data_IF_307740181619
#
_entry.id   IF_307740181619
#
_cell.length_a   1.000
_cell.length_b   1.000
_cell.length_c   1.000
_cell.angle_alpha   90.00
_cell.angle_beta   90.00
_cell.angle_gamma   90.00
#
_symmetry.space_group_name_H-M   'P 1'
#
loop_
_entity.id
_entity.type
_entity.pdbx_description
1 polymer ?
#
# COMPACT_ATOMS: atom_id res chain seq x y z
N UNK A 1 -13.96 15.94 12.89
CA UNK A 1 -12.63 14.16 12.60
C UNK A 1 -11.38 15.71 11.93
N UNK A 2 -10.07 15.33 12.78
CA UNK A 2 -9.33 16.07 12.22
C UNK A 2 -8.43 15.40 11.75
N UNK A 3 -8.21 15.73 10.22
CA UNK A 3 -6.72 15.37 9.36
C UNK A 3 -5.52 15.26 10.05
N UNK A 4 -4.53 14.15 10.36
CA UNK A 4 -3.22 14.34 10.55
C UNK A 4 -1.91 14.15 9.64
N UNK A 5 -2.91 13.71 8.59
CA UNK A 5 -1.75 13.49 7.46
C UNK A 5 -2.41 12.68 6.11
N UNK A 6 -1.92 13.33 5.21
CA UNK A 6 -2.46 12.59 3.88
C UNK A 6 -1.45 12.08 3.06
N UNK A 7 -0.88 10.82 2.13
CA UNK A 7 0.07 10.54 1.68
C UNK A 7 -0.45 9.93 0.13
N UNK A 8 0.01 10.78 -1.29
CA UNK A 8 -0.02 10.20 -2.24
C UNK A 8 0.39 8.26 -2.42
N UNK A 9 -0.46 7.99 -3.26
CA UNK A 9 -0.45 6.63 -3.12
C UNK A 9 -0.43 5.91 -4.66
N UNK A 10 -0.15 4.93 -5.20
CA UNK A 10 -0.79 4.55 -6.61
C UNK A 10 0.65 4.71 -7.24
N UNK A 11 0.07 4.98 -8.74
CA UNK A 11 0.56 5.11 -9.75
C UNK A 11 2.16 6.31 -9.58
N UNK A 12 1.73 6.98 -8.64
CA UNK A 12 2.78 8.38 -8.61
C UNK A 12 3.93 7.76 -7.96
N UNK A 13 3.52 7.00 -6.77
CA UNK A 13 4.57 6.74 -5.80
C UNK A 13 5.73 5.29 -6.64
N UNK A 14 4.92 4.99 -7.73
CA UNK A 14 5.47 3.73 -8.45
C UNK A 14 6.21 4.10 -9.66
N UNK A 15 6.51 5.37 -10.01
CA UNK A 15 6.48 6.06 -11.36
C UNK A 15 5.82 5.23 -12.80
N UNK A 16 4.90 5.20 -12.34
CA UNK A 16 3.73 4.31 -13.29
C UNK A 16 2.67 5.54 -13.81
N UNK A 17 2.63 6.42 -13.59
CA UNK A 17 1.72 7.48 -13.42
C UNK A 17 2.00 8.15 -14.92
N UNK A 18 1.06 8.74 -16.03
CA UNK A 18 0.86 9.78 -16.85
C UNK A 18 0.00 10.74 -16.54
N UNK A 19 -0.17 11.59 -17.54
CA UNK A 19 -0.57 12.94 -17.32
C UNK A 19 -1.70 12.53 -17.06
N UNK A 20 -2.78 11.82 -17.67
CA UNK A 20 -3.96 11.48 -16.94
C UNK A 20 -4.59 10.35 -15.64
N UNK A 21 -3.29 10.56 -15.15
CA UNK A 21 -3.26 9.24 -14.12
C UNK A 21 -4.07 10.33 -12.31
N UNK A 22 -5.01 9.47 -12.13
CA UNK A 22 -5.63 9.94 -10.58
C UNK A 22 -4.50 9.98 -9.92
N UNK A 23 -5.19 11.03 -8.86
CA UNK A 23 -4.13 10.78 -7.14
C UNK A 23 -4.97 9.95 -6.33
N UNK A 24 -4.74 8.83 -6.48
CA UNK A 24 -4.82 8.09 -5.41
C UNK A 24 -4.39 8.66 -3.71
N UNK A 25 -4.99 8.51 -2.88
CA UNK A 25 -4.88 9.25 -1.68
C UNK A 25 -5.30 8.59 -0.56
N UNK A 26 -4.00 8.23 0.84
CA UNK A 26 -4.60 7.76 1.94
C UNK A 26 -4.20 8.60 3.20
N UNK A 27 -5.55 8.90 4.11
CA UNK A 27 -5.85 9.83 4.69
C UNK A 27 -5.73 9.49 6.41
N UNK A 28 -4.95 9.51 6.98
CA UNK A 28 -5.01 9.03 8.84
C UNK A 28 -5.70 10.40 9.14
N UNK A 29 -6.65 10.42 10.19
CA UNK A 29 -7.59 10.95 10.82
C UNK A 29 -7.60 10.75 12.51
N UNK A 30 -7.49 12.08 13.54
CA UNK A 30 -7.30 11.50 14.66
C UNK A 30 -9.00 11.62 15.21
N UNK A 31 -8.98 10.11 15.62
CA UNK A 31 -11.06 9.91 15.76
C UNK A 31 -11.35 11.46 17.36
N UNK A 32 -12.26 11.35 17.45
CA UNK A 32 -13.25 12.55 18.16
C UNK A 32 -13.37 11.46 20.04
N UNK A 33 -13.79 12.74 20.81
CA UNK A 33 -13.82 12.02 22.07
C UNK A 33 -15.07 10.84 22.20
N UNK A 34 -16.10 11.13 21.22
CA UNK A 34 -16.84 10.66 20.70
C UNK A 34 -17.10 9.18 20.35
N UNK A 35 -16.06 9.01 19.37
CA UNK A 35 -15.46 8.00 18.63
C UNK A 35 -14.93 7.46 19.85
N UNK A 36 -14.19 7.52 20.55
CA UNK A 36 -13.60 6.64 21.42
C UNK A 36 -14.13 6.13 22.67
N UNK A 37 -15.11 6.98 23.24
CA UNK A 37 -16.07 6.62 24.06
C UNK A 37 -17.28 5.50 23.10
N UNK A 38 -17.47 5.61 22.41
CA UNK A 38 -18.48 4.55 21.69
C UNK A 38 -17.34 3.46 20.77
N UNK A 39 -16.48 3.26 21.43
CA UNK A 39 -15.46 2.88 20.24
C UNK A 39 -15.67 2.59 19.07
N UNK A 40 -16.16 3.53 17.91
CA UNK A 40 -16.18 3.47 16.67
C UNK A 40 -15.14 3.94 16.21
N UNK A 41 -14.83 3.06 15.13
CA UNK A 41 -13.39 3.11 14.06
C UNK A 41 -13.68 3.32 12.79
N UNK A 42 -12.85 4.97 11.98
CA UNK A 42 -13.40 5.17 11.10
C UNK A 42 -12.73 4.28 10.26
N UNK A 43 -13.01 3.68 8.74
CA UNK A 43 -12.59 3.69 7.75
C UNK A 43 -13.18 3.62 6.38
N UNK A 44 -13.19 4.22 5.93
CA UNK A 44 -14.04 4.45 4.59
C UNK A 44 -13.10 5.20 3.18
N UNK A 45 -13.83 4.60 2.35
CA UNK A 45 -13.18 4.70 0.95
C UNK A 45 -13.93 5.68 -0.21
N UNK A 46 -13.36 6.42 -1.14
CA UNK A 46 -13.83 7.27 -2.07
C UNK A 46 -13.59 7.03 -3.14
N UNK A 47 -14.52 7.14 -3.86
CA UNK A 47 -14.17 6.52 -5.73
C UNK A 47 -13.72 7.74 -6.29
N UNK A 48 -14.21 9.06 -5.67
CA UNK A 48 -14.05 10.15 -7.17
C UNK A 48 -14.15 11.65 -5.60
N UNK A 49 -12.47 11.90 -5.54
CA UNK A 49 -11.64 11.58 -5.45
C UNK A 49 -11.22 10.27 -5.11
N UNK A 50 -10.23 9.34 -5.39
CA UNK A 50 -9.94 8.33 -4.96
C UNK A 50 -8.99 8.18 -3.11
N UNK A 51 -9.92 8.27 -2.23
CA UNK A 51 -9.71 9.04 -1.01
C UNK A 51 -9.93 7.45 -0.25
N UNK A 52 -8.88 7.43 0.54
CA UNK A 52 -8.94 6.22 1.44
C UNK A 52 -8.58 7.05 2.82
N UNK A 53 -9.82 7.31 3.36
CA UNK A 53 -9.91 7.83 5.19
C UNK A 53 -9.97 6.21 6.08
N UNK A 54 -8.77 6.75 7.33
CA UNK A 54 -8.48 5.66 7.98
C UNK A 54 -8.31 6.47 9.35
N UNK A 55 -8.94 5.75 10.54
CA UNK A 55 -8.40 6.28 11.94
C UNK A 55 -7.17 6.18 12.06
N UNK A 56 -6.27 6.42 12.79
CA UNK A 56 -4.86 6.53 12.81
C UNK A 56 -4.15 5.26 13.76
N UNK A 57 -5.76 4.85 14.69
CA UNK A 57 -5.30 3.65 15.52
C UNK A 57 -5.30 2.45 14.88
N UNK A 58 -5.97 2.48 13.52
CA UNK A 58 -5.55 1.59 12.70
C UNK A 58 -3.88 1.07 11.66
N UNK A 59 -3.37 1.90 11.83
CA UNK A 59 -2.36 2.38 11.21
C UNK A 59 -1.15 1.40 11.86
N UNK A 60 -0.77 1.56 13.42
CA UNK A 60 -0.17 0.41 13.66
C UNK A 60 -0.29 -0.76 13.01
N UNK A 61 -1.64 -1.61 13.09
CA UNK A 61 -2.30 -2.86 13.17
C UNK A 61 -2.04 -3.12 11.27
N UNK A 62 -2.17 -1.92 10.46
CA UNK A 62 -2.10 -2.24 8.85
C UNK A 62 -0.11 -2.49 8.61
N UNK A 63 0.51 -1.84 9.23
CA UNK A 63 2.16 -1.52 9.58
C UNK A 63 2.36 -3.20 9.81
N UNK A 64 2.32 -3.82 11.39
CA UNK A 64 2.07 -4.86 11.33
C UNK A 64 2.09 -5.58 11.04
N UNK A 65 0.94 -6.04 10.45
CA UNK A 65 0.33 -6.94 8.70
C UNK A 65 1.76 -6.82 7.68
N UNK A 66 2.49 -5.93 7.64
CA UNK A 66 2.99 -5.74 6.15
C UNK A 66 2.26 -5.63 4.82
N UNK A 67 0.91 -5.18 5.14
CA UNK A 67 0.04 -4.77 4.14
C UNK A 67 1.10 -3.88 3.27
N UNK A 68 1.20 -4.17 1.75
CA UNK A 68 1.99 -3.53 0.79
C UNK A 68 1.86 -2.19 0.43
N UNK A 69 -0.10 -2.11 0.42
CA UNK A 69 -0.29 -0.68 0.01
C UNK A 69 -0.46 0.07 1.04
N UNK A 70 -0.43 -0.05 2.63
CA UNK A 70 -0.22 1.27 3.64
C UNK A 70 1.25 1.36 4.24
N UNK A 71 2.12 -0.21 3.70
CA UNK A 71 3.59 0.09 4.03
C UNK A 71 4.02 1.45 2.85
N UNK A 72 3.64 1.26 1.43
CA UNK A 72 4.17 2.57 0.34
C UNK A 72 3.56 3.88 0.99
N UNK A 73 2.55 3.76 1.95
CA UNK A 73 2.39 5.40 2.65
C UNK A 73 3.95 6.22 3.21
N UNK A 74 4.27 5.70 3.83
CA UNK A 74 5.87 5.74 4.10
C UNK A 74 6.93 6.33 3.13
N UNK A 75 6.60 6.04 2.28
CA UNK A 75 7.61 6.43 1.10
C UNK A 75 6.83 7.17 -0.07
N UNK A 76 5.94 7.85 0.20
CA UNK A 76 4.74 8.62 -0.58
C UNK A 76 5.95 9.67 -1.32
N UNK A 77 5.60 10.23 -2.34
CA UNK A 77 6.21 11.09 -3.39
C UNK A 77 5.60 12.58 -2.86
N UNK A 78 4.29 12.67 -2.18
CA UNK A 78 3.96 13.66 -1.66
C UNK A 78 2.97 13.40 -0.78
N UNK A 79 3.53 14.13 0.78
CA UNK A 79 2.91 13.73 1.57
C UNK A 79 2.67 15.09 2.40
N UNK A 80 1.59 15.18 2.62
CA UNK A 80 1.44 16.49 3.61
C UNK A 80 0.58 16.27 4.89
N UNK A 81 1.54 16.99 6.00
CA UNK A 81 1.68 16.85 7.36
C UNK A 81 0.94 18.15 8.18
N UNK A 82 -0.25 17.73 8.75
CA UNK A 82 -0.73 18.49 9.76
C UNK A 82 0.28 18.79 11.12
N UNK A 83 0.38 19.74 11.66
CA UNK A 83 1.50 20.09 12.66
C UNK A 83 1.39 19.14 14.16
N UNK A 84 -0.03 18.92 14.55
CA UNK A 84 -0.31 18.09 15.32
C UNK A 84 0.68 16.50 14.83
N UNK A 85 0.75 16.41 13.60
CA UNK A 85 1.24 14.81 13.73
C UNK A 85 3.03 14.77 13.00
N UNK A 86 3.38 16.06 13.40
CA UNK A 86 4.52 15.87 12.78
C UNK A 86 5.34 15.14 13.25
N UNK A 87 5.40 14.62 15.36
CA UNK A 87 6.59 14.15 15.65
C UNK A 87 6.45 12.66 15.23
N UNK A 88 4.64 12.16 14.27
CA UNK A 88 4.24 10.86 14.76
C UNK A 88 4.89 10.68 13.60
N UNK A 89 4.87 11.26 12.14
CA UNK A 89 5.19 11.21 10.79
C UNK A 89 6.52 11.34 10.70
N UNK A 90 7.62 12.06 11.34
CA UNK A 90 8.76 12.28 11.54
C UNK A 90 9.07 10.69 11.92
N UNK A 91 9.18 10.47 13.07
CA UNK A 91 9.10 9.37 13.40
C UNK A 91 8.87 7.93 12.31
N UNK A 92 7.63 7.77 11.48
CA UNK A 92 7.44 6.98 10.74
C UNK A 92 8.45 7.20 9.57
N UNK A 93 8.75 7.85 8.98
CA UNK A 93 9.25 8.36 7.56
C UNK A 93 11.27 8.19 8.14
N UNK A 94 11.53 8.55 9.37
CA UNK A 94 13.36 7.70 9.77
C UNK A 94 13.10 6.54 9.75
N UNK A 95 12.12 5.72 10.26
CA UNK A 95 12.23 4.22 10.46
C UNK A 95 11.36 3.50 9.55
N UNK A 96 11.37 4.19 8.18
CA UNK A 96 10.34 3.71 7.31
C UNK A 96 10.76 2.10 6.63
N UNK A 97 12.00 1.83 6.32
CA UNK A 97 12.57 1.25 5.76
C UNK A 97 12.98 -0.16 7.21
N UNK A 98 13.29 0.60 8.51
CA UNK A 98 13.17 -0.76 9.70
C UNK A 98 11.47 -1.34 10.13
N UNK A 99 10.60 -0.26 9.69
CA UNK A 99 9.19 -0.93 9.58
C UNK A 99 8.85 -1.55 8.49
N UNK A 100 9.25 -1.59 7.14
CA UNK A 100 9.13 -3.24 6.42
C UNK A 100 10.12 -3.75 6.50
N UNK A 101 11.35 -4.05 7.11
CA UNK A 101 11.79 -5.56 7.30
C UNK A 101 11.74 -6.20 8.63
N UNK A 102 10.95 -5.48 9.49
CA UNK A 102 10.20 -5.84 10.74
C UNK A 102 9.92 -7.14 10.54
N UNK A 103 9.03 -7.80 9.38
CA UNK A 103 8.03 -9.04 9.44
C UNK A 103 8.59 -9.47 7.86
N UNK A 104 9.43 -9.93 7.34
CA UNK A 104 9.68 -9.48 5.50
C UNK A 104 8.71 -10.88 5.72
N UNK A 105 8.64 -11.99 6.38
CA UNK A 105 7.98 -13.40 6.08
C UNK A 105 5.95 -12.86 6.00
N UNK A 106 6.13 -11.91 7.19
CA UNK A 106 4.63 -11.16 6.79
C UNK A 106 4.38 -10.39 5.54
N UNK A 107 5.00 -9.53 5.01
CA UNK A 107 5.55 -8.76 3.69
C UNK A 107 5.21 -9.88 2.66
N UNK A 108 5.89 -10.86 2.29
CA UNK A 108 5.35 -11.69 1.29
C UNK A 108 4.47 -12.53 1.62
N UNK A 109 3.54 -12.57 2.49
CA UNK A 109 2.33 -13.20 2.61
C UNK A 109 1.59 -12.71 2.46
N UNK A 110 1.61 -11.10 2.72
CA UNK A 110 0.39 -10.25 2.46
C UNK A 110 0.80 -9.68 1.11
N UNK A 111 1.63 -9.58 0.42
CA UNK A 111 2.15 -9.28 -1.66
C UNK A 111 1.07 -10.69 -1.67
N UNK A 112 1.65 -11.81 -1.38
CA UNK A 112 1.03 -12.96 -1.89
C UNK A 112 -0.97 -12.84 -2.22
N UNK A 113 -1.24 -12.54 -0.73
CA UNK A 113 -2.76 -12.51 -0.79
C UNK A 113 -3.37 -11.38 -1.57
N UNK A 114 -2.78 -10.34 -2.03
CA UNK A 114 -2.73 -9.31 -2.69
C UNK A 114 -2.99 -10.05 -3.99
N UNK A 115 -1.42 -10.55 -4.18
CA UNK A 115 -1.81 -11.27 -5.67
C UNK A 115 -2.92 -12.18 -5.87
N UNK A 116 -3.56 -13.05 -5.08
CA UNK A 116 -4.39 -13.97 -5.04
C UNK A 116 -5.58 -13.37 -5.20
N UNK A 117 -5.52 -12.34 -4.39
CA UNK A 117 -7.31 -11.27 -4.55
C UNK A 117 -7.28 -11.19 -5.86
N UNK A 118 -6.11 -10.64 -6.59
CA UNK A 118 -6.15 -9.76 -7.69
C UNK A 118 -6.58 -10.76 -9.06
N UNK A 119 -5.76 -11.97 -9.47
CA UNK A 119 -5.70 -13.15 -9.53
C UNK A 119 -7.64 -13.65 -10.04
N UNK A 120 -7.97 -13.92 -8.62
CA UNK A 120 -9.59 -14.27 -8.62
C UNK A 120 -10.56 -13.43 -8.57
N UNK A 121 -10.05 -11.92 -9.08
CA UNK A 121 -10.70 -11.28 -9.83
C UNK A 121 -10.41 -10.85 -11.08
N UNK A 122 -9.54 -11.44 -12.02
CA UNK A 122 -8.97 -11.02 -13.21
C UNK A 122 -9.97 -11.19 -14.48
N UNK A 123 -10.99 -12.28 -14.24
CA UNK A 123 -12.09 -12.03 -15.31
C UNK A 123 -13.65 -11.80 -14.92
N UNK A 124 -13.30 -10.61 -14.00
CA UNK A 124 -14.91 -10.27 -12.81
C UNK A 124 -14.75 -8.92 -13.56
N UNK A 125 -15.87 -8.79 -13.99
CA UNK A 125 -16.74 -7.23 -14.23
C UNK A 125 -16.50 -6.40 -12.90
N UNK A 126 -15.78 -5.39 -13.35
CA UNK A 126 -16.47 -4.12 -12.02
C UNK A 126 -16.86 -3.20 -12.94
N UNK A 127 -17.84 -2.28 -11.99
CA UNK A 127 -18.81 -1.17 -12.27
C UNK A 127 -17.53 0.04 -12.85
N UNK A 128 -16.66 0.14 -12.01
CA UNK A 128 -15.88 1.05 -12.55
C UNK A 128 -14.67 0.61 -13.72
N UNK A 129 -15.15 -0.29 -14.36
CA UNK A 129 -14.69 -0.28 -15.65
C UNK A 129 -15.51 -0.22 -17.14
N UNK A 130 -16.52 0.85 -16.69
CA UNK A 130 -16.98 1.49 -17.41
C UNK A 130 -15.80 2.58 -18.23
N UNK A 131 -14.67 2.95 -18.36
CA UNK A 131 -14.29 3.36 -19.32
C UNK A 131 -13.30 2.08 -20.08
N UNK A 132 -14.36 1.83 -20.85
CA UNK A 132 -14.17 0.97 -21.92
C UNK A 132 -13.17 0.31 -22.81
N UNK A 133 -13.53 -1.09 -22.29
CA UNK A 133 -12.93 -1.82 -23.73
C UNK A 133 -13.77 -2.90 -23.34
N UNK A 134 -15.21 -2.62 -24.46
CA UNK A 134 -15.99 -3.81 -25.19
C UNK A 134 -15.29 -5.05 -25.71
N UNK A 135 -14.27 -5.13 -25.93
CA UNK A 135 -13.18 -6.05 -26.62
C UNK A 135 -12.03 -6.63 -25.62
N UNK A 136 -12.38 -6.23 -24.05
CA UNK A 136 -11.38 -6.53 -23.29
C UNK A 136 -11.61 -7.74 -22.49
N UNK A 137 -11.40 -8.95 -22.69
CA UNK A 137 -11.97 -10.59 -21.86
C UNK A 137 -11.26 -10.67 -20.51
N UNK A 138 -10.75 -9.57 -20.40
CA UNK A 138 -9.92 -9.92 -18.71
C UNK A 138 -9.86 -7.91 -18.40
N UNK A 139 -9.58 -8.02 -16.87
CA UNK A 139 -9.29 -6.63 -16.09
C UNK A 139 -8.01 -7.12 -16.13
N UNK A 140 -7.56 -5.93 -17.19
CA UNK A 140 -5.68 -5.13 -17.50
C UNK A 140 -5.16 -4.60 -16.28
N UNK A 141 -5.96 -3.95 -15.61
CA UNK A 141 -5.43 -3.37 -13.78
C UNK A 141 -5.37 -4.42 -13.20
N UNK A 142 -6.01 -5.54 -12.87
CA UNK A 142 -5.71 -6.96 -12.28
C UNK A 142 -4.40 -7.20 -12.43
N UNK A 143 -4.05 -7.37 -13.77
CA UNK A 143 -2.96 -8.28 -14.20
C UNK A 143 -2.00 -7.37 -14.15
N UNK A 144 -1.78 -6.19 -14.10
CA UNK A 144 -1.05 -5.23 -14.06
C UNK A 144 -0.56 -5.01 -12.29
N UNK A 145 -1.49 -5.39 -11.41
CA UNK A 145 -0.88 -5.33 -9.95
C UNK A 145 -0.15 -6.71 -9.76
N UNK A 146 -0.93 -7.54 -10.47
CA UNK A 146 -0.12 -9.05 -10.01
C UNK A 146 1.50 -8.96 -10.67
N UNK A 147 1.59 -8.38 -11.53
CA UNK A 147 3.10 -8.71 -12.07
C UNK A 147 4.19 -7.53 -11.68
N UNK A 148 3.44 -6.12 -10.95
CA UNK A 148 4.06 -5.15 -10.39
C UNK A 148 4.57 -5.52 -8.85
N UNK A 149 3.52 -6.54 -8.17
CA UNK A 149 4.13 -7.04 -6.76
C UNK A 149 5.16 -8.27 -7.05
N UNK A 150 5.05 -8.89 -7.97
CA UNK A 150 5.61 -9.86 -8.42
C UNK A 150 7.18 -9.50 -8.21
N UNK A 151 7.29 -8.15 -9.06
CA UNK A 151 8.48 -7.73 -9.52
C UNK A 151 9.07 -6.39 -7.95
N UNK A 152 7.96 -6.38 -7.56
CA UNK A 152 8.95 -5.59 -6.25
C UNK A 152 9.35 -7.02 -5.17
N UNK A 153 9.11 -7.93 -5.15
CA UNK A 153 9.23 -9.38 -4.67
C UNK A 153 10.80 -9.55 -4.97
N UNK A 154 10.57 -9.76 -6.53
CA UNK A 154 11.75 -10.18 -7.34
C UNK A 154 13.15 -8.86 -6.83
N UNK A 155 13.00 -7.40 -6.79
CA UNK A 155 13.68 -6.80 -6.45
C UNK A 155 14.28 -6.25 -4.79
N UNK A 156 13.11 -6.35 -4.20
CA UNK A 156 13.52 -6.62 -2.70
C UNK A 156 13.92 -7.77 -1.99
N UNK A 157 15.39 -7.42 -2.11
CA UNK A 157 16.40 -8.47 -1.31
C UNK A 157 16.07 -8.19 -0.25
N UNK A 158 15.57 -8.25 1.15
CA UNK A 158 15.52 -8.19 2.41
C UNK A 158 16.66 -7.35 3.13
N UNK A 159 17.99 -7.32 2.63
CA UNK A 159 18.82 -6.13 3.23
C UNK A 159 19.10 -5.11 2.66
N UNK A 160 18.41 -4.92 1.26
CA UNK A 160 18.06 -3.49 0.15
C UNK A 160 17.19 -2.54 1.20
N UNK A 161 17.06 -1.51 -0.12
CA UNK A 161 15.92 -0.19 0.38
C UNK A 161 14.45 -0.60 -0.09
N UNK A 162 13.74 -0.71 0.20
CA UNK A 162 12.56 -0.90 0.01
C UNK A 162 11.60 0.16 -0.59
N UNK A 163 12.39 1.59 -1.04
CA UNK A 163 11.81 2.73 -1.57
C UNK A 163 12.38 2.52 -3.43
N UNK A 164 13.75 2.01 -3.61
CA UNK A 164 14.33 1.33 -4.50
C UNK A 164 13.26 0.17 -5.63
N UNK A 165 13.04 -0.69 -4.39
CA UNK A 165 12.16 -1.58 -5.03
C UNK A 165 10.85 -1.13 -5.26
N UNK A 166 9.97 -0.25 -4.78
CA UNK A 166 8.62 0.01 -5.21
C UNK A 166 9.09 0.99 -6.81
N UNK A 167 9.76 1.70 -6.95
CA UNK A 167 10.52 2.58 -7.85
C UNK A 167 10.54 1.60 -9.54
N UNK A 168 9.75 1.71 -10.52
CA UNK A 168 9.92 1.13 -11.95
C UNK A 168 10.31 2.21 -12.96
N UNK A 169 11.39 2.00 -13.54
CA UNK A 169 11.95 2.65 -14.68
C UNK A 169 12.74 1.72 -15.61
N UNK A 170 12.96 2.24 -16.64
CA UNK A 170 13.37 2.07 -18.32
C UNK A 170 12.52 0.85 -18.97
N UNK A 171 13.06 -0.32 -19.32
CA UNK A 171 12.25 -1.32 -19.65
C UNK A 171 11.13 -2.31 -18.71
N UNK A 172 11.50 -2.19 -17.81
CA UNK A 172 10.10 -2.49 -16.62
C UNK A 172 9.22 -1.42 -16.78
N UNK A 173 9.64 -0.13 -16.18
CA UNK A 173 8.63 0.42 -16.55
C UNK A 173 7.74 0.85 -17.96
N UNK A 174 8.27 0.60 -18.69
CA UNK A 174 7.51 0.56 -20.40
C UNK A 174 7.03 -1.28 -20.00
N UNK A 175 7.23 -2.41 -19.64
CA UNK A 175 6.50 -3.39 -19.99
C UNK A 175 5.49 -3.39 -18.81
N UNK A 176 5.44 -2.50 -17.79
CA UNK A 176 4.18 -2.76 -16.77
C UNK A 176 3.21 -1.73 -17.26
N UNK A 177 3.41 -0.54 -17.82
CA UNK A 177 2.82 0.13 -18.20
C UNK A 177 2.11 -0.79 -19.73
N UNK A 178 2.78 -1.49 -20.72
CA UNK A 178 2.07 -2.13 -21.79
C UNK A 178 0.60 -3.04 -20.84
N UNK A 179 1.26 -3.77 -20.10
CA UNK A 179 0.22 -4.53 -19.42
C UNK A 179 -0.88 -3.87 -18.73
N UNK A 180 -0.88 -2.71 -17.83
CA UNK A 180 -1.77 -1.65 -17.95
C UNK A 180 -2.60 -1.61 -18.64
N UNK A 181 -2.19 -1.05 -19.81
CA UNK A 181 -2.95 -1.32 -21.15
C UNK A 181 -3.51 -1.90 -22.02
N UNK A 182 -3.28 -3.13 -21.26
CA UNK A 182 -3.91 -4.97 -21.87
C UNK A 182 -3.50 -4.99 -23.45
N UNK A 183 -1.88 -4.69 -23.26
CA UNK A 183 -1.35 -5.26 -24.60
C UNK A 183 -1.45 -7.15 -24.30
N UNK A 184 -1.02 -7.74 -23.39
CA UNK A 184 -1.40 -8.83 -23.65
C UNK A 184 -2.35 -9.68 -23.92
N UNK A 185 -2.49 -10.43 -24.98
CA UNK A 185 -3.38 -11.46 -25.82
C UNK A 185 -3.76 -11.89 -24.30
N UNK A 186 -5.32 -12.13 -24.42
CA UNK A 186 -5.73 -13.41 -23.89
C UNK A 186 -5.20 -14.51 -23.24
N UNK A 187 -4.94 -15.29 -24.48
CA UNK A 187 -4.58 -16.78 -24.45
C UNK A 187 -3.07 -16.15 -24.01
N UNK A 188 -2.06 -15.29 -23.26
CA UNK A 188 -1.33 -14.93 -22.72
C UNK A 188 -1.32 -14.73 -21.31
N UNK A 189 -2.57 -14.53 -20.70
CA UNK A 189 -2.58 -13.88 -19.91
C UNK A 189 -2.47 -14.47 -18.34
N UNK A 190 -3.05 -16.13 -18.94
CA UNK A 190 -3.05 -16.61 -17.34
C UNK A 190 -1.32 -17.17 -17.52
N UNK A 191 -0.56 -17.61 -18.26
CA UNK A 191 0.71 -17.97 -18.86
C UNK A 191 1.88 -16.95 -17.79
N UNK A 192 1.30 -15.27 -18.16
CA UNK A 192 2.17 -14.23 -17.46
C UNK A 192 1.72 -14.03 -16.17
N UNK A 193 0.57 -14.08 -15.57
CA UNK A 193 0.54 -14.38 -14.14
C UNK A 193 1.24 -15.26 -13.49
N UNK A 194 1.22 -16.41 -14.18
CA UNK A 194 1.79 -17.37 -13.33
C UNK A 194 3.29 -17.80 -13.25
N UNK A 195 3.56 -17.30 -14.66
CA UNK A 195 5.40 -17.16 -14.90
C UNK A 195 5.67 -16.26 -13.38
N UNK A 196 5.63 -15.26 -13.72
CA UNK A 196 5.67 -13.85 -12.07
C UNK A 196 5.51 -14.86 -11.15
N UNK A 197 3.96 -15.31 -10.62
CA UNK A 197 4.08 -16.04 -9.55
C UNK A 197 4.79 -16.86 -8.89
N UNK A 198 5.19 -18.07 -10.02
CA UNK A 198 5.92 -18.82 -10.02
C UNK A 198 7.20 -18.16 -9.65
N UNK A 199 7.68 -17.19 -9.92
CA UNK A 199 9.77 -16.89 -9.37
C UNK A 199 9.44 -16.27 -7.85
N UNK A 200 8.53 -15.56 -7.20
CA UNK A 200 7.65 -14.64 -5.62
C UNK A 200 7.69 -16.38 -5.18
N UNK A 201 6.98 -17.44 -5.55
CA UNK A 201 6.98 -18.51 -4.79
C UNK A 201 8.11 -18.96 -4.55
N UNK A 202 8.49 -19.53 -5.63
CA UNK A 202 10.29 -20.19 -5.38
C UNK A 202 10.70 -19.07 -4.40
N UNK A 203 11.21 -17.81 -4.65
CA UNK A 203 12.17 -17.23 -3.98
C UNK A 203 11.63 -17.02 -2.00
N UNK A 204 10.24 -17.11 -2.43
CA UNK A 204 9.51 -17.51 -0.66
C UNK A 204 9.97 -18.59 -0.43
N UNK A 205 9.99 -19.85 -1.09
CA UNK A 205 10.62 -21.22 -0.03
C UNK A 205 11.80 -20.85 -0.09
N UNK A 206 12.76 -20.15 -0.90
CA UNK A 206 14.35 -20.63 -0.65
C UNK A 206 14.57 -19.89 0.22
N UNK A 207 14.09 -19.05 1.15
CA UNK A 207 14.43 -18.09 1.98
C UNK A 207 14.07 -18.37 3.32
N UNK A 208 14.77 -18.58 4.37
CA UNK A 208 14.23 -18.19 5.31
C UNK A 208 14.67 -17.13 6.13
N UNK A 209 13.34 -16.16 6.16
CA UNK A 209 13.31 -14.94 7.12
C UNK A 209 14.01 -14.69 8.08
N UNK A 210 14.93 -14.27 8.77
CA UNK A 210 14.37 -14.18 10.51
C UNK A 210 13.75 -13.03 10.74
N UNK A 211 12.60 -12.79 11.43
CA UNK A 211 12.15 -11.75 12.41
C UNK A 211 12.94 -10.93 13.02
N UNK A 212 12.72 -9.40 12.39
CA UNK A 212 13.79 -8.59 13.71
C UNK A 212 12.87 -8.23 15.12
N UNK A 213 13.43 -7.37 15.61
CA UNK A 213 12.89 -6.62 16.72
C UNK A 213 11.57 -5.99 16.35
N UNK A 214 10.58 -6.33 16.93
CA UNK A 214 8.82 -5.73 16.78
C UNK A 214 9.16 -4.42 17.53
N UNK A 215 10.05 -3.89 18.79
CA UNK A 215 9.91 -2.79 19.56
C UNK A 215 9.47 -1.53 19.36
N UNK A 216 10.00 -1.49 17.56
CA UNK A 216 9.31 -0.40 16.64
C UNK A 216 8.55 -0.18 16.82
N UNK A 217 7.07 -1.04 16.52
CA UNK A 217 5.76 -1.04 16.97
C UNK A 217 5.26 -0.39 18.21
N UNK A 218 5.83 -1.20 19.09
CA UNK A 218 5.43 -0.37 20.26
C UNK A 218 6.11 1.04 20.44
N UNK A 219 7.02 1.35 20.11
CA UNK A 219 7.22 3.05 19.77
C UNK A 219 5.86 3.66 18.60
N UNK A 220 5.86 3.48 18.05
CA UNK A 220 4.74 3.56 16.98
C UNK A 220 3.13 3.93 18.09
N UNK A 221 3.34 3.03 18.49
CA UNK A 221 1.72 2.94 19.77
C UNK A 221 1.95 3.82 20.39
N UNK A 222 2.91 4.00 21.63
CA UNK A 222 3.17 4.60 22.33
C UNK A 222 2.91 6.38 21.47
N UNK A 223 3.45 6.71 20.57
CA UNK A 223 3.26 8.12 19.96
C UNK A 223 2.09 8.30 19.71
N UNK A 224 0.97 7.53 18.99
CA UNK A 224 -0.02 7.31 18.47
C UNK A 224 -0.90 7.79 19.83
N UNK A 225 -0.58 6.75 20.87
CA UNK A 225 -1.43 7.21 22.33
C UNK A 225 -1.19 8.29 22.98
N UNK A 226 -0.21 9.19 22.70
CA UNK A 226 0.20 10.30 23.24
C UNK A 226 -0.58 11.64 22.35
N UNK A 227 -0.68 11.09 21.31
CA UNK A 227 -1.04 11.73 20.33
C UNK A 227 -2.64 12.24 20.31
N UNK A 228 -3.54 11.27 20.68
CA UNK A 228 -4.62 10.85 20.93
C UNK A 228 -4.84 11.57 22.59
N UNK A 229 -3.89 11.08 23.64
CA UNK A 229 -4.24 11.64 24.76
C UNK A 229 -4.35 12.99 24.87
N UNK A 230 -3.54 13.70 24.34
CA UNK A 230 -3.43 15.21 24.11
C UNK A 230 -4.40 15.57 23.37
N UNK A 231 -5.11 15.61 22.38
CA UNK A 231 -5.95 16.08 21.16
C UNK A 231 -7.07 15.57 22.39
N UNK A 232 -7.76 15.03 23.12
CA UNK A 232 -9.43 14.42 24.26
C UNK A 232 -8.98 15.55 25.23
N UNK A 233 -7.69 15.95 24.82
CA UNK A 233 -7.31 16.99 26.47
C UNK A 233 -7.57 18.57 25.58
N UNK A 234 -7.88 18.77 24.42
CA UNK A 234 -8.06 19.83 23.78
C UNK A 234 -9.83 20.06 23.58
N UNK A 235 -10.09 19.09 23.65
CA UNK A 235 -11.45 19.19 23.18
C UNK A 235 -12.62 19.57 24.58
N UNK A 236 -11.80 19.31 25.39
CA UNK A 236 -12.26 20.17 26.98
C UNK A 236 -11.78 21.30 27.28
N UNK A 237 -11.12 22.00 26.56
CA UNK A 237 -11.14 23.82 26.20
C UNK A 237 -11.83 24.64 25.40
#
# INVERSE_FOLDING_TARGET
>A
MKELFSSLVGSHNYNLNDENSDEDRKIFILPSFSDLYYNKTVSKSSTSPDREVKDIRLLINLLKKSNPGYLEVLFSTDLVVQDVAEDLVSFLLKHREEIVRANPNNLIGAILGVINQKRANLYKLTPTSNRVDSDKSYNSKNLHHIVRLCYLVEKYNFHDNFEQALWNDGEQRDYLLSVKNGVIPLCDVERVADEHIRRVEKKFKDNHFNSSDLSIFESIDNIIFDLIKRSVSEERK
#
